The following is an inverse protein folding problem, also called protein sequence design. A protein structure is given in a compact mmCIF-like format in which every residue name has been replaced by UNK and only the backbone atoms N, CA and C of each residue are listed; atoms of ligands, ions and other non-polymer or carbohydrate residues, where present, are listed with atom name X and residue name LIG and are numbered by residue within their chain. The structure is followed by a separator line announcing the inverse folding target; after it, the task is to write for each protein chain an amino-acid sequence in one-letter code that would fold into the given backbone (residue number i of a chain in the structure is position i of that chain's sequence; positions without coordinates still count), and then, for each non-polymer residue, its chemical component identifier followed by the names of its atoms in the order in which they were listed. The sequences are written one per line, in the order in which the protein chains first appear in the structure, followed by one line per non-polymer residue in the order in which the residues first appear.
data_IF_745886960920
#
_entry.id   IF_745886960920
#
_cell.length_a   1.000
_cell.length_b   1.000
_cell.length_c   1.000
_cell.angle_alpha   90.00
_cell.angle_beta   90.00
_cell.angle_gamma   90.00
#
_symmetry.space_group_name_H-M   'P 1'
#
loop_
_entity.id
_entity.type
_entity.pdbx_description
1 polymer ?
#
# COMPACT_ATOMS: atom_id res chain seq x y z
N UNK A 1 3.56 -17.38 0.91
CA UNK A 1 3.65 -17.21 2.11
C UNK A 1 2.39 -17.88 2.72
N UNK A 2 3.68 -18.61 3.78
CA UNK A 2 2.91 -19.78 4.81
C UNK A 2 2.16 -19.38 6.07
N UNK A 3 1.06 -19.02 5.79
CA UNK A 3 0.26 -18.50 7.33
C UNK A 3 0.38 -19.36 8.40
N UNK A 4 1.16 -18.72 9.68
CA UNK A 4 0.91 -19.76 10.94
C UNK A 4 -0.29 -20.03 11.67
N UNK A 5 -0.34 -21.53 12.25
CA UNK A 5 -1.63 -22.12 12.40
C UNK A 5 -1.98 -21.35 13.57
N UNK A 6 -1.53 -20.50 14.62
CA UNK A 6 -1.95 -19.45 15.56
C UNK A 6 -2.51 -17.97 15.26
N UNK A 7 -2.34 -17.82 13.14
CA UNK A 7 -3.15 -16.85 12.79
C UNK A 7 -4.22 -17.20 12.61
N UNK A 8 -5.41 -16.29 13.41
CA UNK A 8 -6.71 -15.80 13.28
C UNK A 8 -7.10 -15.27 12.10
N UNK A 9 -6.42 -14.20 12.01
CA UNK A 9 -6.71 -12.95 10.64
C UNK A 9 -5.85 -13.09 10.07
N UNK A 10 -5.80 -13.01 8.78
CA UNK A 10 -4.67 -11.68 7.88
C UNK A 10 -5.60 -10.82 6.91
N UNK A 11 -5.03 -9.42 7.16
CA UNK A 11 -5.51 -8.33 6.41
C UNK A 11 -4.47 -8.21 5.08
N UNK A 12 -5.42 -8.00 4.43
CA UNK A 12 -4.31 -7.67 2.53
C UNK A 12 -4.99 -6.31 2.49
N UNK A 13 -4.03 -5.41 2.35
CA UNK A 13 -4.14 -3.67 2.03
C UNK A 13 -3.76 -3.90 0.36
N UNK A 14 -4.99 -3.20 -0.47
CA UNK A 14 -4.46 -2.69 -1.95
C UNK A 14 -4.03 -1.38 -2.08
N UNK A 15 -3.49 -0.65 -0.86
CA UNK A 15 -3.19 0.78 -1.02
C UNK A 15 -1.74 0.66 -1.71
N UNK A 16 -1.30 -0.32 -1.05
CA UNK A 16 0.41 -0.61 -1.29
C UNK A 16 0.42 -1.48 -2.49
N UNK A 17 0.37 -2.57 -2.37
CA UNK A 17 0.78 -3.37 -3.52
C UNK A 17 0.43 -2.82 -5.21
N UNK A 18 -0.99 -2.88 -5.08
CA UNK A 18 -1.80 -2.51 -6.17
C UNK A 18 -1.56 -0.51 -6.44
N UNK A 19 -1.22 -0.05 -5.67
CA UNK A 19 -1.15 1.15 -5.73
C UNK A 19 -3.01 2.29 -5.49
N UNK A 20 -3.46 1.37 -5.16
CA UNK A 20 -5.06 1.77 -5.02
C UNK A 20 -5.62 2.75 -3.48
N UNK A 21 -4.46 3.68 -3.42
CA UNK A 21 -4.52 4.67 -2.01
C UNK A 21 -6.29 4.96 -1.65
N UNK A 22 -6.61 5.24 -2.62
CA UNK A 22 -7.75 5.99 -2.93
C UNK A 22 -8.93 5.48 -2.55
N UNK A 23 -8.98 4.06 -3.19
CA UNK A 23 -9.94 3.09 -2.83
C UNK A 23 -10.67 2.47 -1.75
N UNK A 24 -9.58 2.77 -0.86
CA UNK A 24 -9.52 2.66 0.93
C UNK A 24 -10.30 0.92 0.79
N UNK A 25 -9.87 -0.13 0.03
CA UNK A 25 -10.04 -1.12 -0.13
C UNK A 25 -8.84 -2.61 0.74
N UNK A 26 -9.28 -4.06 1.03
CA UNK A 26 -8.64 -4.42 1.77
C UNK A 26 -8.98 -5.65 1.37
N UNK A 27 -8.60 -6.72 1.86
CA UNK A 27 -9.22 -7.95 1.87
C UNK A 27 -8.88 -8.45 3.15
N UNK A 28 -10.00 -9.50 3.96
CA UNK A 28 -9.85 -10.28 5.28
C UNK A 28 -10.05 -11.14 4.93
N UNK A 29 -8.85 -12.51 5.40
CA UNK A 29 -9.11 -14.03 5.67
C UNK A 29 -9.40 -14.14 7.17
N UNK A 30 -10.46 -14.94 7.48
CA UNK A 30 -10.70 -15.17 9.04
C UNK A 30 -11.29 -16.73 9.03
N UNK A 31 -10.82 -17.05 10.66
CA UNK A 31 -11.01 -18.29 10.57
C UNK A 31 -12.80 -18.79 11.16
N UNK A 32 -12.86 -17.87 11.44
CA UNK A 32 -14.18 -17.37 12.07
C UNK A 32 -15.37 -16.12 11.36
N UNK A 33 -16.31 -16.07 11.31
CA UNK A 33 -16.78 -15.31 10.14
C UNK A 33 -16.80 -13.80 11.35
N UNK A 34 -16.26 -12.54 10.54
CA UNK A 34 -16.07 -11.58 11.39
C UNK A 34 -17.55 -10.49 11.59
N UNK A 35 -17.77 -10.45 12.80
CA UNK A 35 -19.06 -9.43 13.32
C UNK A 35 -19.08 -7.79 12.47
N UNK A 36 -18.40 -7.33 12.53
CA UNK A 36 -18.59 -6.15 11.29
C UNK A 36 -18.29 -6.59 9.97
N UNK A 37 -18.09 -7.29 9.04
CA UNK A 37 -18.35 -7.68 8.12
C UNK A 37 -19.04 -8.66 7.48
N UNK A 38 -20.14 -9.51 8.42
CA UNK A 38 -21.27 -9.93 8.35
C UNK A 38 -22.30 -9.07 8.32
N UNK A 39 -22.38 -8.00 9.27
CA UNK A 39 -23.10 -6.64 9.17
C UNK A 39 -23.35 -6.01 8.11
N UNK A 40 -21.81 -6.02 7.54
CA UNK A 40 -22.29 -4.80 5.89
C UNK A 40 -22.64 -5.41 5.12
N UNK A 41 -22.35 -7.18 5.42
CA UNK A 41 -23.20 -7.78 4.06
C UNK A 41 -24.79 -8.13 4.32
N UNK A 42 -25.45 -8.32 5.75
CA UNK A 42 -26.67 -7.32 5.92
C UNK A 42 -27.31 -6.80 5.42
N UNK A 43 -26.46 -5.33 5.65
CA UNK A 43 -27.30 -3.88 4.65
C UNK A 43 -27.08 -3.79 3.62
N UNK A 44 -25.82 -4.60 3.07
CA UNK A 44 -26.18 -4.63 1.89
C UNK A 44 -25.29 -3.25 1.34
N UNK A 45 -24.30 -3.23 2.47
CA UNK A 45 -23.12 -1.28 2.28
C UNK A 45 -21.89 -2.00 2.34
N UNK A 46 -21.71 -1.90 0.52
CA UNK A 46 -20.57 -2.08 0.08
C UNK A 46 -20.23 -1.13 -0.75
N UNK A 47 -18.80 -0.75 -0.78
CA UNK A 47 -17.81 0.06 -2.02
C UNK A 47 -18.37 -0.61 -3.08
N UNK A 48 -19.73 -1.10 -4.08
CA UNK A 48 -19.23 -1.81 -5.17
C UNK A 48 -18.42 -1.51 -6.00
N UNK A 49 -18.22 -0.04 -6.47
CA UNK A 49 -17.25 0.17 -7.34
C UNK A 49 -16.15 0.23 -7.00
N UNK A 50 -15.60 0.46 -5.80
CA UNK A 50 -14.11 -0.49 -4.71
C UNK A 50 -14.13 -1.42 -5.39
N UNK A 51 -14.67 -2.42 -5.12
CA UNK A 51 -14.98 -3.89 -5.60
C UNK A 51 -14.49 -4.08 -6.77
N UNK A 52 -15.20 -4.29 -7.87
CA UNK A 52 -15.01 -4.02 -8.98
C UNK A 52 -13.72 -3.51 -9.97
N UNK A 53 -13.52 -2.29 -9.05
CA UNK A 53 -11.84 -2.10 -9.56
C UNK A 53 -10.96 -2.98 -9.02
N UNK A 54 -11.40 -3.56 -7.50
CA UNK A 54 -9.84 -4.54 -7.12
C UNK A 54 -10.37 -6.07 -7.60
N UNK A 55 -11.49 -6.47 -8.09
CA UNK A 55 -11.56 -7.31 -9.00
C UNK A 55 -10.91 -7.67 -10.21
N UNK A 56 -10.79 -6.11 -10.87
CA UNK A 56 -10.27 -5.84 -12.41
C UNK A 56 -9.10 -5.78 -12.20
N UNK A 57 -8.08 -5.43 -10.82
CA UNK A 57 -6.49 -5.37 -10.40
C UNK A 57 -6.11 -6.80 -10.10
N UNK A 58 -6.93 -7.37 -9.56
CA UNK A 58 -6.04 -8.56 -9.48
C UNK A 58 -6.45 -9.76 -10.78
N UNK A 59 -7.46 -10.00 -11.73
CA UNK A 59 -7.59 -10.34 -12.67
C UNK A 59 -6.42 -10.03 -13.91
N UNK A 60 -6.05 -8.65 -14.02
CA UNK A 60 -4.69 -8.22 -15.01
C UNK A 60 -3.69 -8.29 -14.01
N UNK A 61 -3.13 -8.15 -13.28
CA UNK A 61 -1.86 -7.67 -12.43
C UNK A 61 -1.54 -8.51 -10.96
N UNK A 62 -0.11 -9.13 -11.17
CA UNK A 62 0.42 -10.01 -10.57
C UNK A 62 0.37 -8.96 -8.88
N UNK A 63 0.58 -9.60 -7.24
CA UNK A 63 0.84 -8.72 -6.80
C UNK A 63 2.15 -7.93 -6.41
N UNK A 64 3.09 -8.57 -7.16
CA UNK A 64 4.47 -7.80 -7.11
C UNK A 64 4.29 -6.63 -8.80
N UNK A 65 3.59 -6.91 -9.70
CA UNK A 65 3.65 -6.60 -10.79
C UNK A 65 3.89 -4.54 -11.15
N UNK A 66 3.09 -3.73 -9.93
CA UNK A 66 3.14 -2.46 -9.76
C UNK A 66 4.79 -2.10 -9.09
N UNK A 67 5.53 -2.77 -8.35
CA UNK A 67 6.41 -2.87 -7.85
C UNK A 67 7.83 -3.19 -8.88
N UNK A 68 7.20 -4.09 -9.40
CA UNK A 68 8.75 -4.12 -10.49
C UNK A 68 8.72 -3.70 -11.69
N UNK A 69 7.43 -2.56 -11.81
CA UNK A 69 7.53 -2.25 -12.79
C UNK A 69 8.15 -1.12 -12.98
N UNK A 70 8.17 -0.03 -11.60
CA UNK A 70 8.29 1.19 -11.14
C UNK A 70 9.70 1.12 -9.98
N UNK A 71 9.96 -0.02 -9.75
CA UNK A 71 11.23 0.03 -8.57
C UNK A 71 13.01 0.82 -9.05
N UNK A 72 12.83 0.98 -10.51
CA UNK A 72 13.42 1.09 -11.16
C UNK A 72 13.82 2.59 -11.14
N UNK A 73 12.59 3.41 -11.23
CA UNK A 73 12.19 4.40 -11.50
C UNK A 73 12.54 5.11 -9.74
N UNK A 74 11.69 4.28 -8.44
CA UNK A 74 12.02 4.87 -7.60
C UNK A 74 13.34 5.07 -6.77
N UNK A 75 14.22 3.94 -7.46
CA UNK A 75 15.66 3.86 -6.62
C UNK A 75 15.91 5.15 -7.66
N UNK A 76 16.07 5.88 -9.17
CA UNK A 76 16.64 6.27 -9.51
C UNK A 76 15.95 8.13 -8.97
N UNK A 77 14.71 8.31 -8.43
CA UNK A 77 14.50 9.48 -7.74
C UNK A 77 15.01 9.46 -6.39
N UNK A 78 15.30 8.40 -5.63
CA UNK A 78 15.57 8.14 -4.49
C UNK A 78 17.21 8.62 -4.01
N UNK A 79 17.70 8.04 -5.97
CA UNK A 79 19.46 8.40 -5.79
C UNK A 79 19.05 10.19 -5.80
N UNK A 80 19.18 10.75 -6.64
CA UNK A 80 18.52 12.09 -7.14
C UNK A 80 18.19 12.93 -6.11
N UNK A 81 17.11 12.91 -5.13
CA UNK A 81 16.97 13.30 -3.76
C UNK A 81 17.70 12.91 -2.29
N UNK A 82 18.35 11.91 -2.13
CA UNK A 82 18.74 11.46 -1.29
C UNK A 82 17.93 10.61 -0.30
N UNK A 83 17.23 10.18 -1.07
CA UNK A 83 16.37 8.97 -0.16
C UNK A 83 16.22 7.74 0.02
N UNK A 84 15.85 7.21 1.04
CA UNK A 84 15.79 5.94 1.14
C UNK A 84 14.32 4.69 0.67
N UNK A 85 14.81 4.45 -0.46
CA UNK A 85 13.96 3.90 -1.15
C UNK A 85 12.84 2.37 0.04
N UNK A 86 11.78 2.43 0.09
CA UNK A 86 10.97 1.46 0.72
C UNK A 86 10.06 0.36 -0.55
N UNK A 87 9.91 -0.55 0.72
CA UNK A 87 9.13 -1.87 -0.36
C UNK A 87 7.85 -1.21 -1.01
N UNK A 88 7.17 -0.10 -0.88
CA UNK A 88 6.23 0.18 -1.59
C UNK A 88 6.43 1.34 -2.95
N UNK A 89 6.48 1.24 -4.39
CA UNK A 89 7.30 1.67 -4.74
C UNK A 89 7.36 3.24 -5.34
N UNK A 90 5.74 3.69 -4.76
CA UNK A 90 5.57 5.41 -4.74
C UNK A 90 6.39 5.80 -3.07
N UNK A 91 6.82 5.38 -1.99
CA UNK A 91 6.88 5.53 -1.04
C UNK A 91 8.69 5.39 -0.93
N UNK A 92 9.23 6.29 -0.08
CA UNK A 92 10.64 6.59 0.72
C UNK A 92 11.10 6.75 1.68
N UNK A 93 11.87 6.67 2.46
CA UNK A 93 12.45 7.61 3.91
C UNK A 93 13.05 8.00 3.80
N UNK A 94 13.68 9.37 4.63
CA UNK A 94 14.74 10.32 4.59
C UNK A 94 15.23 10.28 6.66
N UNK A 95 16.34 10.79 6.98
CA UNK A 95 16.38 11.24 8.18
C UNK A 95 16.60 12.86 7.61
N UNK A 96 16.80 13.66 6.46
CA UNK A 96 16.92 14.74 6.72
C UNK A 96 15.86 15.94 7.91
N UNK A 97 16.79 16.57 8.49
CA UNK A 97 15.72 17.25 9.33
C UNK A 97 14.81 18.59 8.81
N UNK A 98 14.64 18.97 7.37
CA UNK A 98 13.74 19.40 7.04
C UNK A 98 12.50 19.05 7.29
N UNK A 99 12.81 17.48 6.57
CA UNK A 99 11.26 16.28 6.93
C UNK A 99 11.39 16.04 7.60
N UNK A 100 12.25 15.33 8.76
CA UNK A 100 11.64 15.17 10.05
C UNK A 100 11.06 16.14 10.86
N UNK A 101 11.39 16.80 10.74
CA UNK A 101 10.70 17.80 11.75
C UNK A 101 8.87 18.43 11.39
N UNK A 102 8.71 18.02 10.48
CA UNK A 102 7.11 18.40 9.61
C UNK A 102 6.39 16.95 9.85
N UNK A 103 7.56 15.36 9.72
CA UNK A 103 6.50 14.74 9.37
C UNK A 103 7.36 13.14 9.99
N UNK A 104 7.61 13.10 10.87
CA UNK A 104 8.23 12.72 11.64
C UNK A 104 7.75 11.25 11.96
N UNK A 105 8.12 10.38 11.81
CA UNK A 105 7.38 8.78 12.09
C UNK A 105 7.49 8.54 13.65
N UNK A 106 6.36 7.64 14.00
CA UNK A 106 6.48 7.67 15.72
C UNK A 106 7.53 6.41 16.39
N UNK A 107 8.30 5.91 15.59
CA UNK A 107 9.07 4.69 15.90
C UNK A 107 10.94 4.77 15.18
N UNK A 108 10.96 6.01 14.66
CA UNK A 108 12.46 6.51 14.20
C UNK A 108 12.61 8.00 13.90
N UNK A 109 13.78 8.27 13.86
CA UNK A 109 13.70 9.56 13.39
C UNK A 109 14.12 9.95 12.10
N UNK A 110 12.92 8.96 11.86
CA UNK A 110 12.90 9.58 9.51
C UNK A 110 11.43 9.90 9.54
N UNK A 111 11.43 10.34 8.40
CA UNK A 111 10.50 10.78 7.71
C UNK A 111 9.43 10.24 6.51
N UNK A 112 8.31 9.43 6.48
CA UNK A 112 7.96 9.22 5.22
C UNK A 112 7.67 9.89 4.00
N UNK A 113 8.50 9.74 2.87
CA UNK A 113 7.96 10.97 1.45
C UNK A 113 7.52 10.03 0.67
N UNK A 114 5.95 10.78 -0.03
CA UNK A 114 5.17 9.85 -1.25
C UNK A 114 6.28 10.66 -2.74
N UNK A 115 6.39 9.86 -3.34
CA UNK A 115 7.32 10.13 -4.43
C UNK A 115 6.25 10.17 -5.91
N UNK A 116 5.05 9.93 -5.12
CA UNK A 116 3.97 10.30 -6.43
C UNK A 116 4.01 11.46 -7.30
N UNK A 117 4.56 12.37 -6.77
CA UNK A 117 4.42 13.88 -7.03
C UNK A 117 5.73 13.85 -8.32
N UNK A 118 6.60 12.98 -7.90
CA UNK A 118 7.91 13.16 -8.66
C UNK A 118 8.05 12.27 -10.20
N UNK A 119 7.20 11.31 -9.75
CA UNK A 119 6.81 10.25 -11.13
C UNK A 119 6.89 10.81 -12.58
N UNK A 120 5.78 11.81 -12.41
CA UNK A 120 5.39 12.52 -13.57
C UNK A 120 7.17 13.28 -14.57
N UNK A 121 8.09 13.22 -14.20
CA UNK A 121 9.13 13.53 -14.74
C UNK A 121 10.15 12.41 -15.20
N UNK A 122 9.95 10.82 -14.87
CA UNK A 122 10.55 9.97 -15.06
C UNK A 122 9.31 8.93 -15.89
N UNK A 123 8.42 9.17 -16.00
CA UNK A 123 7.59 8.34 -17.07
C UNK A 123 7.07 8.69 -18.48
#
# INVERSE_FOLDING_TARGET
IEVPKTTEQVFFSFSKGFGLIGQRLGLVYTKEPHPTLHRLKEYENWNYGGVKTMQLMMDNFAVDEMYNRYKDIQLEICNEYGFEPSDCFYLATTHDKYYTRRRRMRWNDSARICLTPLFKDYI
#
